data_IF_143552806594
#
_entry.id   IF_143552806594
#
_cell.length_a   1.000
_cell.length_b   1.000
_cell.length_c   1.000
_cell.angle_alpha   90.00
_cell.angle_beta   90.00
_cell.angle_gamma   90.00
#
_symmetry.space_group_name_H-M   'P 1'
#
loop_
_entity.id
_entity.type
_entity.pdbx_description
1 polymer ?
#
# COMPACT_ATOMS: atom_id res chain seq x y z
N UNK A 1 5.82 34.34 -9.22
CA UNK A 1 6.32 33.26 -8.64
C UNK A 1 6.16 32.30 -10.09
N UNK A 2 7.03 31.44 -10.32
CA UNK A 2 6.86 30.36 -11.26
C UNK A 2 5.96 29.58 -10.18
N UNK A 3 4.82 29.54 -11.77
CA UNK A 3 3.82 27.93 -11.01
C UNK A 3 4.45 27.19 -11.61
N UNK A 4 5.10 26.13 -10.40
CA UNK A 4 5.84 24.86 -10.36
C UNK A 4 4.50 24.00 -10.97
N UNK A 5 4.85 23.66 -12.46
CA UNK A 5 3.81 22.11 -12.48
C UNK A 5 3.89 21.17 -11.90
N UNK A 6 2.77 19.98 -11.46
CA UNK A 6 3.36 19.13 -10.96
C UNK A 6 3.88 17.89 -11.73
N UNK A 7 4.07 17.80 -12.90
CA UNK A 7 5.51 17.14 -13.27
C UNK A 7 6.69 17.00 -13.22
N UNK A 8 6.95 17.98 -12.49
CA UNK A 8 8.77 18.17 -11.81
C UNK A 8 8.50 17.02 -10.52
N UNK A 9 9.40 16.02 -10.23
CA UNK A 9 10.00 15.67 -9.31
C UNK A 9 8.98 14.15 -8.63
N UNK A 10 8.07 13.24 -9.57
CA UNK A 10 8.50 12.04 -9.16
C UNK A 10 10.07 11.34 -9.35
N UNK A 11 11.00 10.69 -8.49
CA UNK A 11 11.98 10.30 -8.24
C UNK A 11 12.21 8.97 -8.96
N UNK A 12 11.13 8.03 -8.95
CA UNK A 12 11.12 7.21 -9.89
C UNK A 12 10.45 7.43 -10.98
N UNK A 13 11.39 6.77 -11.67
CA UNK A 13 10.94 6.24 -13.77
C UNK A 13 10.92 5.52 -14.54
N UNK A 14 10.13 4.81 -14.62
CA UNK A 14 9.50 3.38 -14.95
C UNK A 14 10.54 3.05 -16.04
N UNK A 15 11.14 4.09 -16.89
CA UNK A 15 11.71 3.94 -18.13
C UNK A 15 13.23 3.50 -17.97
N UNK A 16 13.72 3.58 -16.28
CA UNK A 16 15.29 3.41 -16.01
C UNK A 16 14.95 2.61 -14.68
N UNK A 17 13.86 2.49 -13.85
CA UNK A 17 13.76 1.31 -13.16
C UNK A 17 12.84 0.26 -13.58
N UNK A 18 13.45 -0.75 -13.09
CA UNK A 18 12.40 -2.42 -13.44
C UNK A 18 11.69 -2.33 -12.19
N UNK A 19 10.84 -2.78 -11.97
CA UNK A 19 9.97 -3.29 -10.90
C UNK A 19 9.67 -5.03 -11.58
N UNK A 20 10.13 -5.75 -10.77
CA UNK A 20 10.27 -7.23 -11.06
C UNK A 20 8.86 -7.82 -9.41
N UNK A 21 9.17 -7.67 -8.28
CA UNK A 21 8.77 -7.59 -6.74
C UNK A 21 7.88 -5.97 -6.58
N UNK A 22 6.81 -6.85 -6.25
CA UNK A 22 6.11 -5.55 -5.14
C UNK A 22 5.83 -6.29 -3.54
N UNK A 23 5.92 -5.92 -2.59
CA UNK A 23 5.20 -5.86 -1.50
C UNK A 23 4.54 -4.68 -1.10
N UNK A 24 3.04 -5.03 -1.15
CA UNK A 24 2.13 -4.10 -0.18
C UNK A 24 1.56 -4.34 0.77
N UNK A 25 1.79 -3.16 2.27
CA UNK A 25 1.22 -3.33 3.28
C UNK A 25 0.10 -2.48 3.65
N UNK A 26 -1.35 -2.98 3.78
CA UNK A 26 -2.19 -2.43 4.62
C UNK A 26 -2.58 -2.74 6.15
N UNK A 27 -3.12 -1.76 6.70
CA UNK A 27 -3.79 -1.88 7.89
C UNK A 27 -5.30 -3.18 7.95
N UNK A 28 -6.32 -2.38 7.33
CA UNK A 28 -7.26 -3.62 7.22
C UNK A 28 -7.65 -4.29 5.85
N UNK A 29 -7.99 -5.72 5.65
CA UNK A 29 -8.90 -6.24 4.37
C UNK A 29 -9.41 -4.38 3.54
N UNK A 30 -9.16 -4.41 2.58
CA UNK A 30 -9.94 -3.34 1.76
C UNK A 30 -8.67 -2.25 1.34
N UNK A 31 -7.75 -2.10 2.68
CA UNK A 31 -7.16 -0.49 1.68
C UNK A 31 -6.01 -0.53 0.60
N UNK A 32 -5.71 -1.70 0.51
CA UNK A 32 -4.89 -1.55 -0.92
C UNK A 32 -5.88 -1.53 -2.27
N UNK A 33 -7.05 -2.67 -1.94
CA UNK A 33 -8.01 -2.08 -3.27
C UNK A 33 -8.23 -0.71 -3.18
N UNK A 34 -8.62 -0.05 -2.37
CA UNK A 34 -8.89 1.33 -2.44
C UNK A 34 -7.79 2.31 -3.05
N UNK A 35 -6.49 2.17 -2.47
CA UNK A 35 -5.11 2.51 -2.70
C UNK A 35 -4.73 2.52 -3.90
N UNK A 36 -4.49 1.08 -4.16
CA UNK A 36 -4.07 1.01 -4.84
C UNK A 36 -4.19 -0.42 -6.24
N UNK A 37 -5.39 -0.87 -6.10
CA UNK A 37 -5.44 -1.91 -7.27
C UNK A 37 -5.35 -1.74 -8.54
N UNK A 38 -6.00 -0.69 -9.09
CA UNK A 38 -5.30 0.29 -10.56
C UNK A 38 -4.05 -0.42 -10.36
N UNK A 39 -3.57 -0.20 -9.90
CA UNK A 39 -1.83 0.07 -10.39
C UNK A 39 -1.16 -1.11 -10.15
N UNK A 40 -1.88 -2.31 -8.88
CA UNK A 40 -1.58 -3.53 -8.94
C UNK A 40 -1.94 -4.11 -10.43
N UNK A 41 -2.72 -4.13 -10.61
CA UNK A 41 -3.92 -4.99 -12.01
C UNK A 41 -2.72 -4.89 -13.76
N UNK A 42 -2.17 -3.02 -12.97
CA UNK A 42 -1.68 -2.86 -13.92
C UNK A 42 0.19 -3.82 -13.90
N UNK A 43 0.98 -3.97 -12.70
CA UNK A 43 1.79 -4.02 -12.52
C UNK A 43 1.67 -5.74 -12.72
N UNK A 44 0.68 -6.74 -12.34
CA UNK A 44 0.41 -8.22 -12.34
C UNK A 44 0.29 -8.38 -13.76
N UNK A 45 -0.55 -7.67 -15.01
CA UNK A 45 -0.83 -7.67 -15.96
C UNK A 45 0.96 -7.55 -16.80
N UNK A 46 1.37 -6.93 -16.17
CA UNK A 46 2.83 -7.12 -16.74
C UNK A 46 3.66 -7.89 -16.38
N UNK A 47 3.50 -8.93 -15.44
CA UNK A 47 4.30 -9.95 -15.12
C UNK A 47 5.32 -9.45 -14.01
N UNK A 48 5.10 -8.32 -13.29
CA UNK A 48 5.11 -7.90 -11.79
C UNK A 48 5.11 -9.17 -10.90
N UNK A 49 5.55 -9.81 -10.09
CA UNK A 49 5.29 -10.38 -9.05
C UNK A 49 4.86 -9.10 -7.52
N UNK A 50 3.92 -9.68 -7.30
CA UNK A 50 2.71 -8.71 -6.31
C UNK A 50 2.51 -9.67 -4.60
N UNK A 51 3.01 -9.40 -4.01
CA UNK A 51 2.62 -10.20 -2.38
C UNK A 51 1.82 -8.44 -1.34
N UNK A 52 0.77 -9.33 -0.87
CA UNK A 52 0.10 -8.35 0.14
C UNK A 52 0.94 -8.73 1.48
N UNK A 53 0.31 -7.95 2.76
CA UNK A 53 0.62 -7.97 4.29
C UNK A 53 -0.32 -7.53 4.66
N UNK A 54 -1.37 -7.98 5.32
CA UNK A 54 -1.88 -6.98 6.00
C UNK A 54 -2.41 -7.16 7.81
N UNK A 55 -2.10 -6.36 8.05
CA UNK A 55 -1.30 -5.80 9.55
C UNK A 55 -2.27 -6.58 10.58
N UNK A 56 -3.78 -6.26 10.47
CA UNK A 56 -5.01 -6.46 11.22
C UNK A 56 -5.76 -7.40 10.57
N UNK A 57 -6.33 -7.93 11.61
CA UNK A 57 -7.64 -8.77 11.39
C UNK A 57 -8.66 -8.29 10.87
N UNK A 58 -8.87 -6.87 11.14
CA UNK A 58 -10.07 -6.39 10.65
C UNK A 58 -11.70 -6.82 11.48
N UNK A 59 -10.89 -6.98 12.54
CA UNK A 59 -12.18 -7.74 13.07
C UNK A 59 -12.84 -6.85 14.09
N UNK A 60 -12.53 -5.58 14.11
CA UNK A 60 -13.14 -4.46 14.66
C UNK A 60 -14.28 -3.45 13.25
N UNK A 61 -14.03 -4.29 12.25
CA UNK A 61 -15.28 -3.29 10.73
C UNK A 61 -15.88 -4.64 10.67
N UNK A 62 -17.74 -3.48 11.42
CA UNK A 62 -18.84 -4.48 10.91
C UNK A 62 -19.50 -3.23 12.08
N UNK A 63 -21.07 -3.22 11.86
CA UNK A 63 -21.81 -2.78 12.98
C UNK A 63 -23.05 -3.78 13.17
N UNK A 64 -22.85 -4.85 12.52
CA UNK A 64 -23.71 -5.62 12.63
C UNK A 64 -23.45 -7.32 14.03
N UNK A 65 -23.93 -7.14 15.31
CA UNK A 65 -23.44 -7.91 16.10
C UNK A 65 -23.78 -9.61 15.72
N UNK A 66 -24.34 -9.74 14.67
CA UNK A 66 -24.56 -11.20 14.14
C UNK A 66 -23.15 -11.87 13.11
N UNK A 67 -22.58 -11.14 12.68
CA UNK A 67 -21.58 -11.23 12.30
C UNK A 67 -19.89 -11.08 12.88
N UNK A 68 -20.53 -10.59 14.04
CA UNK A 68 -19.11 -10.20 15.02
C UNK A 68 -17.95 -11.56 14.99
N UNK A 69 -18.82 -12.46 15.23
CA UNK A 69 -17.88 -13.60 15.52
C UNK A 69 -17.25 -14.76 14.42
N UNK A 70 -17.53 -14.16 13.28
CA UNK A 70 -17.28 -14.22 11.56
C UNK A 70 -16.63 -13.38 10.84
N UNK A 71 -15.99 -11.96 11.17
CA UNK A 71 -15.93 -11.50 10.69
C UNK A 71 -14.84 -11.01 10.03
N UNK A 72 -13.44 -11.82 11.14
CA UNK A 72 -12.29 -12.03 10.17
C UNK A 72 -12.17 -13.18 9.46
N UNK A 73 -13.37 -14.12 9.16
CA UNK A 73 -12.88 -15.31 8.31
C UNK A 73 -13.78 -14.54 7.20
N UNK A 74 -14.77 -14.02 7.21
CA UNK A 74 -15.46 -12.76 6.09
C UNK A 74 -14.45 -12.09 5.19
N UNK A 75 -13.81 -11.38 6.15
CA UNK A 75 -12.86 -10.17 5.38
C UNK A 75 -11.85 -11.07 4.75
N UNK A 76 -10.81 -12.15 5.48
CA UNK A 76 -10.08 -12.46 4.64
C UNK A 76 -10.30 -13.40 3.39
N UNK A 77 -11.96 -13.97 3.39
CA UNK A 77 -12.45 -14.52 2.19
C UNK A 77 -12.80 -13.73 1.42
N UNK A 78 -13.35 -12.31 1.58
CA UNK A 78 -13.50 -11.51 0.46
C UNK A 78 -11.75 -10.81 -0.13
N UNK A 79 -11.11 -10.34 0.73
CA UNK A 79 -9.77 -9.82 0.40
C UNK A 79 -8.81 -10.87 -0.46
N UNK A 80 -9.20 -12.39 -0.29
CA UNK A 80 -8.69 -12.94 -1.16
C UNK A 80 -9.49 -13.17 -2.55
N UNK A 81 -10.17 -13.10 -2.59
CA UNK A 81 -11.10 -13.10 -3.90
C UNK A 81 -11.11 -11.53 -4.27
N UNK A 82 -10.87 -10.49 -3.62
CA UNK A 82 -10.32 -8.96 -4.21
C UNK A 82 -9.16 -8.95 -5.01
N UNK A 83 -8.15 -9.74 -4.05
CA UNK A 83 -6.87 -9.61 -4.74
C UNK A 83 -6.38 -10.50 -6.21
N UNK A 84 -7.19 -11.92 -5.92
CA UNK A 84 -7.42 -12.29 -7.29
C UNK A 84 -7.83 -11.49 -8.02
N UNK A 85 -8.78 -11.08 -8.15
CA UNK A 85 -9.11 -10.12 -9.28
C UNK A 85 -7.98 -9.07 -10.19
N UNK A 86 -7.06 -8.57 -9.34
CA UNK A 86 -6.17 -8.37 -9.64
C UNK A 86 -4.65 -9.13 -10.12
N UNK A 87 -4.75 -9.80 -10.16
CA UNK A 87 -3.68 -11.03 -10.29
C UNK A 87 -3.16 -11.57 -8.94
N UNK A 88 -3.22 -10.86 -7.58
CA UNK A 88 -2.43 -11.63 -6.46
C UNK A 88 -2.96 -12.52 -5.81
N UNK A 89 -2.05 -13.61 -5.68
CA UNK A 89 -2.17 -14.96 -4.70
C UNK A 89 -1.47 -14.92 -3.34
N UNK A 90 -0.16 -14.66 -3.31
CA UNK A 90 0.18 -14.19 -2.04
C UNK A 90 -0.05 -13.08 -1.42
N UNK A 91 -0.45 -13.66 -0.28
CA UNK A 91 -1.13 -12.88 1.34
C UNK A 91 -0.88 -13.12 2.30
N UNK A 92 -0.27 -12.36 3.02
CA UNK A 92 0.33 -12.70 4.56
C UNK A 92 -0.60 -11.57 5.34
N UNK A 93 -0.40 -12.10 6.68
CA UNK A 93 -1.55 -11.52 8.00
C UNK A 93 -0.67 -11.23 8.87
N UNK A 94 -0.31 -10.19 9.79
CA UNK A 94 0.47 -10.05 11.02
C UNK A 94 -0.55 -10.67 12.24
N UNK A 95 -2.24 -10.71 11.77
CA UNK A 95 -2.98 -10.65 12.89
C UNK A 95 -2.79 -9.62 14.37
N UNK A 96 -3.11 -8.72 13.90
CA UNK A 96 -3.22 -7.62 15.15
C UNK A 96 -4.48 -7.39 15.24
N UNK A 97 -4.57 -6.57 16.36
CA UNK A 97 -5.87 -6.14 16.40
C UNK A 97 -6.61 -4.79 15.87
N UNK A 98 -7.78 -4.64 15.17
CA UNK A 98 -8.06 -3.81 14.05
C UNK A 98 -8.29 -2.68 15.61
N UNK A 99 -7.72 -1.70 15.52
CA UNK A 99 -7.91 -0.36 16.28
C UNK A 99 -6.89 -0.35 17.45
N UNK A 100 -5.62 -0.98 16.91
CA UNK A 100 -5.00 -1.35 18.68
C UNK A 100 -3.71 -1.48 17.80
N UNK A 101 -3.03 -1.36 16.70
CA UNK A 101 -2.01 -1.63 16.12
C UNK A 101 -0.90 -0.47 16.48
N UNK A 102 0.19 -0.97 16.85
CA UNK A 102 1.14 -0.02 17.42
C UNK A 102 2.56 -0.70 16.87
N UNK A 103 3.85 0.64 16.00
CA UNK A 103 4.86 0.08 15.94
C UNK A 103 5.69 -0.64 16.80
N UNK A 104 5.51 -1.10 17.33
CA UNK A 104 6.02 -2.57 18.13
C UNK A 104 7.66 -2.68 17.33
N UNK A 105 8.30 -3.45 18.22
CA UNK A 105 9.68 -3.86 17.65
C UNK A 105 9.32 -5.44 17.53
N UNK A 106 8.02 -5.84 17.95
CA UNK A 106 7.28 -6.80 17.32
C UNK A 106 7.11 -7.07 15.84
N UNK A 107 6.12 -6.24 15.71
CA UNK A 107 5.69 -5.61 14.21
C UNK A 107 6.34 -5.13 13.46
N UNK A 108 7.21 -4.31 13.77
CA UNK A 108 8.47 -3.95 12.85
C UNK A 108 9.54 -5.06 12.84
N UNK A 109 9.33 -6.20 13.31
CA UNK A 109 10.62 -7.41 13.37
C UNK A 109 9.73 -8.24 11.86
N UNK A 110 8.57 -8.23 12.12
CA UNK A 110 7.71 -9.02 11.29
C UNK A 110 7.83 -8.47 9.63
N UNK A 111 7.52 -7.42 10.02
CA UNK A 111 8.28 -6.38 8.55
C UNK A 111 9.38 -6.59 8.14
N UNK A 112 10.28 -6.86 8.73
CA UNK A 112 12.05 -6.57 8.58
C UNK A 112 11.82 -8.30 7.80
N UNK A 113 11.99 -9.01 8.54
CA UNK A 113 11.36 -10.61 8.30
C UNK A 113 10.96 -10.95 7.14
N UNK A 114 9.54 -10.10 6.58
CA UNK A 114 9.14 -10.63 5.07
C UNK A 114 9.88 -10.31 4.35
N UNK A 115 10.04 -8.47 4.50
CA UNK A 115 10.66 -7.93 3.39
C UNK A 115 12.07 -8.39 3.19
N UNK A 116 12.52 -8.79 3.99
CA UNK A 116 14.02 -10.20 3.80
C UNK A 116 13.90 -11.06 3.16
N UNK A 117 12.56 -11.76 3.35
CA UNK A 117 12.04 -13.06 2.59
C UNK A 117 11.84 -12.71 1.00
N UNK A 118 10.84 -11.79 0.87
CA UNK A 118 10.17 -11.38 -0.23
C UNK A 118 11.25 -10.94 -0.96
N UNK A 119 12.41 -9.59 -0.49
CA UNK A 119 13.25 -8.70 -1.05
C UNK A 119 12.37 -8.15 -2.53
N UNK A 120 11.61 -7.06 -2.04
CA UNK A 120 11.12 -6.29 -3.54
C UNK A 120 11.87 -5.37 -4.06
N UNK A 121 11.36 -4.86 -5.36
CA UNK A 121 11.83 -3.94 -5.88
C UNK A 121 10.94 -2.73 -5.05
N UNK A 122 10.11 -2.90 -5.05
CA UNK A 122 9.11 -1.49 -4.32
C UNK A 122 8.06 -2.13 -3.25
N UNK A 123 8.58 -1.47 -1.73
CA UNK A 123 7.64 -1.58 -0.74
C UNK A 123 6.45 -0.92 -0.90
N UNK A 124 5.28 -0.65 -0.83
CA UNK A 124 3.83 0.12 -0.75
C UNK A 124 3.54 0.14 0.70
N UNK A 125 3.17 1.04 0.91
CA UNK A 125 2.50 1.08 2.52
C UNK A 125 1.51 2.30 2.40
N UNK A 126 1.08 2.48 4.02
CA UNK A 126 0.22 3.36 3.95
C UNK A 126 1.30 4.45 4.87
N UNK A 127 0.50 6.18 4.53
CA UNK A 127 1.77 7.29 4.40
C UNK A 127 1.75 7.19 6.13
N UNK A 128 2.39 8.10 6.77
CA UNK A 128 2.70 7.98 8.38
C UNK A 128 2.25 9.13 8.68
N UNK A 129 1.54 10.32 7.64
CA UNK A 129 1.42 11.78 7.64
C UNK A 129 -0.16 12.05 8.08
N UNK A 130 -0.25 12.83 9.01
CA UNK A 130 -2.72 12.93 9.04
C UNK A 130 -2.52 13.68 7.87
N UNK A 131 -3.64 13.16 6.92
CA UNK A 131 -4.27 14.49 6.20
C UNK A 131 -5.48 14.92 7.29
N UNK A 132 -5.12 16.10 7.37
CA UNK A 132 -5.71 17.09 8.42
C UNK A 132 -7.25 17.98 7.15
N UNK A 133 -7.35 17.60 5.29
CA UNK A 133 -8.46 18.03 4.82
C UNK A 133 -9.34 16.65 4.85
N UNK A 134 -9.22 15.49 5.03
CA UNK A 134 -9.92 14.29 5.50
C UNK A 134 -9.31 13.26 6.22
N UNK A 135 -9.64 13.50 7.98
CA UNK A 135 -9.06 13.01 8.34
C UNK A 135 -9.73 11.34 8.81
N UNK A 136 -10.61 10.98 8.07
CA UNK A 136 -11.15 9.13 7.70
C UNK A 136 -9.59 8.84 7.24
N UNK A 137 -8.88 9.19 6.19
CA UNK A 137 -7.77 8.74 5.93
C UNK A 137 -6.74 8.44 6.82
N UNK A 138 -6.34 8.94 7.93
CA UNK A 138 -5.40 8.90 8.72
C UNK A 138 -6.17 8.28 10.22
N UNK A 139 -7.03 6.89 10.02
CA UNK A 139 -6.64 5.68 11.27
C UNK A 139 -6.10 5.74 11.82
N UNK A 140 -5.90 5.51 13.12
CA UNK A 140 -4.56 5.46 14.13
C UNK A 140 -3.45 3.84 13.27
N UNK A 141 -4.26 2.86 13.07
CA UNK A 141 -3.97 2.19 12.63
C UNK A 141 -3.22 1.82 11.10
N UNK A 142 -3.64 2.96 10.17
CA UNK A 142 -3.21 3.40 8.63
C UNK A 142 -1.93 4.00 9.10
N UNK A 143 -1.83 4.99 9.78
CA UNK A 143 -0.46 5.92 10.72
C UNK A 143 0.21 4.62 10.80
N UNK A 144 -0.07 3.90 11.95
CA UNK A 144 0.77 2.63 12.52
C UNK A 144 1.80 2.14 11.76
N UNK A 145 0.90 1.33 10.26
CA UNK A 145 1.43 0.50 9.24
C UNK A 145 2.57 1.75 8.65
N UNK A 146 2.08 2.63 8.08
CA UNK A 146 3.10 3.67 7.74
C UNK A 146 4.38 4.19 8.77
N UNK A 147 4.32 3.94 9.74
CA UNK A 147 4.96 4.38 11.14
C UNK A 147 5.74 3.07 11.19
N UNK A 148 5.41 1.93 11.21
CA UNK A 148 6.14 0.45 11.46
C UNK A 148 6.56 0.26 10.52
N UNK A 149 6.37 0.59 9.03
CA UNK A 149 7.10 0.15 7.88
C UNK A 149 8.02 1.01 7.57
N UNK A 150 7.82 2.36 7.68
CA UNK A 150 9.20 3.35 7.55
C UNK A 150 10.44 2.40 8.45
N UNK A 151 9.90 3.05 9.70
CA UNK A 151 11.10 2.19 10.52
C UNK A 151 12.02 1.25 10.38
N UNK A 152 11.18 0.09 9.78
CA UNK A 152 11.43 -1.60 9.28
C UNK A 152 12.52 -0.93 8.19
N UNK A 153 12.21 -0.92 7.04
CA UNK A 153 13.03 -0.31 5.49
C UNK A 153 13.90 0.74 6.16
N UNK A 154 14.06 1.43 7.04
CA UNK A 154 15.12 2.78 7.16
C UNK A 154 15.34 2.25 8.65
N UNK A 155 16.63 2.39 9.40
CA UNK A 155 17.82 1.53 8.81
C UNK A 155 17.53 -0.30 8.64
N UNK A 156 16.11 -0.66 9.42
CA UNK A 156 16.72 -1.74 9.83
C UNK A 156 16.40 -3.25 8.87
N UNK A 157 15.94 -2.99 7.68
CA UNK A 157 16.21 -3.91 6.54
C UNK A 157 17.15 -3.97 6.09
N UNK A 158 18.16 -2.93 5.76
CA UNK A 158 19.60 -3.30 5.51
C UNK A 158 20.31 -3.04 6.17
N UNK A 159 20.40 -3.12 7.61
CA UNK A 159 21.68 -3.94 8.78
C UNK A 159 21.64 -4.68 9.16
N UNK A 160 22.62 -5.55 9.18
CA UNK A 160 22.66 -6.40 9.39
C UNK A 160 22.85 -6.65 11.02
N UNK A 161 23.10 -5.77 11.71
CA UNK A 161 23.20 -5.79 13.08
C UNK A 161 21.75 -5.18 13.57
N UNK A 162 20.60 -5.15 13.01
CA UNK A 162 19.40 -5.20 13.00
C UNK A 162 18.50 -6.52 13.23
N UNK A 163 17.69 -6.54 14.53
CA UNK A 163 17.48 -7.80 14.46
C UNK A 163 18.43 -8.82 13.95
N UNK A 164 19.25 -9.42 15.05
CA UNK A 164 20.23 -10.36 14.42
C UNK A 164 19.64 -11.85 14.67
N UNK A 165 18.84 -12.23 15.11
CA UNK A 165 18.18 -13.23 15.01
C UNK A 165 17.76 -13.80 13.51
N UNK A 166 17.14 -12.58 12.91
CA UNK A 166 16.71 -13.08 11.34
C UNK A 166 17.79 -13.17 10.58
N UNK A 167 18.84 -12.80 10.36
CA UNK A 167 20.33 -13.17 10.04
C UNK A 167 20.77 -14.77 10.27
N UNK A 168 20.42 -14.90 11.66
CA UNK A 168 20.70 -16.52 12.29
C UNK A 168 20.13 -17.56 11.62
N UNK A 169 19.04 -16.92 11.35
CA UNK A 169 17.74 -17.58 10.82
C UNK A 169 17.95 -17.96 9.10
N UNK A 170 19.13 -17.30 8.34
CA UNK A 170 19.33 -17.19 7.04
C UNK A 170 18.78 -15.91 6.22
N UNK A 171 17.90 -14.73 6.92
CA UNK A 171 17.65 -13.74 6.23
C UNK A 171 18.44 -12.65 6.12
N UNK A 172 19.56 -12.48 5.42
CA UNK A 172 20.66 -11.87 5.02
C UNK A 172 19.44 -10.20 5.11
N UNK A 173 20.22 -9.53 5.51
CA UNK A 173 20.00 -7.79 5.23
C UNK A 173 20.17 -7.43 3.56
N UNK A 174 19.14 -6.53 3.33
CA UNK A 174 18.44 -6.49 2.15
C UNK A 174 18.43 -4.79 1.69
N UNK A 175 19.01 -4.26 0.63
CA UNK A 175 18.64 -3.16 0.37
C UNK A 175 17.40 -2.73 -0.39
N UNK A 176 16.56 -2.20 0.11
CA UNK A 176 15.38 -2.26 -0.53
C UNK A 176 15.23 -0.73 -1.61
N UNK A 177 15.16 -0.78 -2.73
CA UNK A 177 15.12 0.69 -3.66
C UNK A 177 14.25 1.47 -3.02
N UNK A 178 13.15 1.18 -3.01
CA UNK A 178 11.83 2.09 -3.29
C UNK A 178 10.77 1.85 -2.34
N UNK A 179 10.54 2.97 -1.73
CA UNK A 179 9.36 3.21 -1.00
C UNK A 179 8.63 4.10 -1.33
N UNK A 180 7.20 3.28 -1.56
CA UNK A 180 5.85 4.09 -2.49
C UNK A 180 5.07 4.02 -0.71
N UNK A 181 4.12 5.34 -0.71
CA UNK A 181 3.31 5.36 0.39
C UNK A 181 1.54 5.53 -0.46
N UNK A 182 0.32 5.47 0.21
CA UNK A 182 -1.06 6.01 -0.69
C UNK A 182 -1.29 6.46 0.62
N UNK A 183 -2.85 6.96 0.50
CA UNK A 183 -3.87 7.30 1.48
C UNK A 183 -3.45 8.64 2.33
N UNK A 184 -1.79 9.29 1.85
CA UNK A 184 -1.32 10.61 2.75
C UNK A 184 -1.73 11.79 2.66
N UNK A 185 -1.40 12.71 2.65
CA UNK A 185 -1.79 14.33 2.26
C UNK A 185 -1.75 14.70 0.80
N UNK A 186 -2.19 15.20 0.40
CA UNK A 186 -2.60 15.41 -1.26
C UNK A 186 -0.82 15.99 -1.78
N UNK A 187 -0.71 16.73 -0.48
CA UNK A 187 0.48 17.42 -1.21
C UNK A 187 2.16 16.97 -0.71
N UNK A 188 2.23 15.67 -0.71
CA UNK A 188 3.30 14.58 -0.65
C UNK A 188 3.20 13.84 -2.04
N UNK A 189 2.03 13.49 -2.39
CA UNK A 189 2.26 12.91 -3.82
C UNK A 189 2.17 13.12 -4.68
N UNK A 190 3.57 12.88 -5.39
CA UNK A 190 4.71 13.35 -6.29
C UNK A 190 5.01 12.14 -7.99
N UNK A 191 4.44 11.07 -7.37
CA UNK A 191 4.25 10.24 -8.41
C UNK A 191 2.70 9.73 -8.76
N UNK A 192 2.05 9.50 -10.00
CA UNK A 192 0.60 9.25 -10.94
C UNK A 192 0.90 7.94 -11.32
N UNK A 193 0.33 6.92 -11.46
CA UNK A 193 -0.25 6.11 -11.85
C UNK A 193 -0.95 6.08 -13.42
N UNK A 194 -1.31 5.96 -14.68
CA UNK A 194 -2.31 5.77 -14.96
C UNK A 194 -2.68 4.38 -15.07
N UNK A 195 -4.03 4.36 -14.74
CA UNK A 195 -4.89 3.20 -14.43
C UNK A 195 -6.28 3.06 -15.38
N UNK A 196 -6.33 3.70 -16.13
CA UNK A 196 -7.37 3.97 -17.29
C UNK A 196 -8.13 2.39 -17.79
N UNK A 197 -6.87 1.85 -17.98
CA UNK A 197 -7.29 0.65 -18.76
C UNK A 197 -7.57 -0.54 -17.61
N UNK A 198 -7.19 -0.60 -16.29
CA UNK A 198 -7.32 -1.39 -15.14
C UNK A 198 -8.64 -0.86 -13.74
N UNK A 199 -9.33 0.30 -14.07
CA UNK A 199 -10.10 0.89 -12.95
C UNK A 199 -11.33 -0.61 -13.31
N UNK A 200 -11.82 -0.86 -13.98
CA UNK A 200 -12.62 -2.44 -13.95
C UNK A 200 -12.26 -2.78 -13.16
N UNK A 201 -11.13 -3.63 -13.13
CA UNK A 201 -10.38 -4.57 -12.36
C UNK A 201 -10.35 -4.03 -11.13
N UNK A 202 -10.15 -2.76 -10.67
CA UNK A 202 -10.36 -1.82 -9.12
C UNK A 202 -11.21 -1.77 -8.47
N UNK A 203 -12.20 -1.56 -9.58
CA UNK A 203 -13.88 -1.50 -8.90
C UNK A 203 -14.28 -2.72 -8.45
N UNK A 204 -14.33 -4.07 -9.85
CA UNK A 204 -14.58 -5.18 -9.04
C UNK A 204 -14.08 -6.01 -7.90
N UNK A 205 -12.97 -5.74 -7.51
CA UNK A 205 -11.90 -5.74 -6.23
C UNK A 205 -12.41 -5.34 -4.92
N UNK A 206 -12.86 -4.06 -5.23
CA UNK A 206 -13.25 -3.24 -4.07
C UNK A 206 -14.93 -3.64 -3.70
N UNK A 207 -15.87 -4.03 -4.76
CA UNK A 207 -16.86 -4.78 -5.09
C UNK A 207 -17.23 -5.76 -4.07
N UNK A 208 -16.06 -6.58 -3.66
CA UNK A 208 -15.72 -7.68 -2.99
C UNK A 208 -16.04 -7.50 -1.20
N UNK A 209 -15.83 -6.30 -0.93
CA UNK A 209 -15.43 -6.29 0.40
C UNK A 209 -17.22 -5.55 1.10
N UNK A 210 -17.97 -6.78 0.56
CA UNK A 210 -19.69 -6.48 0.59
C UNK A 210 -20.08 -5.85 2.00
N UNK A 211 -19.44 -6.36 3.13
CA UNK A 211 -19.21 -6.44 4.39
C UNK A 211 -19.43 -4.96 5.05
N UNK A 212 -18.29 -4.09 4.00
CA UNK A 212 -17.49 -3.04 4.65
C UNK A 212 -18.74 -1.65 3.86
N UNK A 213 -19.16 -1.52 2.96
CA UNK A 213 -20.27 -0.78 2.21
C UNK A 213 -20.98 -0.92 1.63
N UNK A 214 -22.63 -0.69 2.57
CA UNK A 214 -23.64 -0.45 2.51
C UNK A 214 -24.30 0.26 1.29
N UNK A 215 -23.76 1.15 1.26
CA UNK A 215 -24.05 2.16 -0.17
C UNK A 215 -22.66 1.83 -1.10
N UNK A 216 -23.03 0.91 -2.23
CA UNK A 216 -21.71 0.77 -3.07
C UNK A 216 -22.21 1.66 -4.17
N UNK A 217 -23.09 2.10 -4.47
CA UNK A 217 -23.41 2.94 -6.02
C UNK A 217 -22.38 4.54 -5.54
N UNK A 218 -22.67 4.82 -4.44
CA UNK A 218 -21.92 6.49 -3.78
C UNK A 218 -20.57 5.84 -3.30
N UNK A 219 -20.16 4.58 -3.40
CA UNK A 219 -18.43 4.38 -2.43
C UNK A 219 -18.34 4.52 -4.32
N UNK A 220 -18.78 3.62 -5.46
CA UNK A 220 -18.19 3.32 -6.30
C UNK A 220 -17.68 5.08 -7.20
N UNK A 221 -18.96 5.89 -7.05
CA UNK A 221 -18.71 7.13 -7.36
C UNK A 221 -17.72 8.06 -6.92
N UNK A 222 -17.43 7.81 -5.20
CA UNK A 222 -16.69 8.33 -5.35
C UNK A 222 -14.94 8.16 -5.57
N UNK A 223 -15.12 6.75 -5.38
CA UNK A 223 -13.96 6.22 -6.38
C UNK A 223 -13.37 6.79 -7.69
N UNK A 224 -14.66 6.78 -8.21
CA UNK A 224 -13.93 7.00 -9.91
C UNK A 224 -14.13 8.34 -9.97
N UNK A 225 -14.72 9.84 -9.04
CA UNK A 225 -14.06 10.90 -9.07
C UNK A 225 -13.14 11.04 -8.86
N UNK A 226 -12.39 10.34 -7.00
CA UNK A 226 -10.92 10.26 -6.97
C UNK A 226 -9.66 10.08 -8.24
N UNK A 227 -10.18 9.07 -8.69
CA UNK A 227 -9.40 8.80 -10.10
C UNK A 227 -9.26 9.39 -11.02
N UNK A 228 -10.38 10.40 -11.39
CA UNK A 228 -10.25 11.44 -12.31
C UNK A 228 -9.55 12.80 -11.97
N UNK A 229 -10.28 12.69 -10.37
CA UNK A 229 -9.36 14.19 -10.00
C UNK A 229 -7.89 14.34 -9.87
N UNK A 230 -7.16 12.85 -9.28
CA UNK A 230 -5.90 12.56 -10.29
C UNK A 230 -5.01 12.67 -10.97
N UNK A 231 -6.01 12.09 -12.67
CA UNK A 231 -5.71 11.97 -13.62
C UNK A 231 -5.38 13.75 -13.87
N UNK A 232 -6.46 14.45 -13.62
CA UNK A 232 -6.25 15.86 -13.83
C UNK A 232 -4.89 16.53 -13.16
N UNK A 233 -4.59 16.03 -11.59
CA UNK A 233 -3.45 16.45 -10.92
C UNK A 233 -2.24 16.39 -11.90
N UNK A 234 -2.27 15.20 -12.26
CA UNK A 234 -1.51 14.11 -13.39
C UNK A 234 -1.46 14.35 -14.78
N UNK A 235 -1.87 15.67 -15.28
CA UNK A 235 -2.16 16.20 -16.47
C UNK A 235 -2.28 15.04 -17.40
N UNK A 236 -3.00 14.45 -17.72
CA UNK A 236 -3.29 13.34 -17.98
C UNK A 236 -5.00 13.70 -19.18
N UNK A 237 -5.07 13.49 -20.31
CA UNK A 237 -5.98 13.67 -20.81
C UNK A 237 -7.68 13.24 -19.78
N UNK A 238 -8.01 14.13 -20.96
CA UNK A 238 -10.15 14.00 -20.06
C UNK A 238 -10.56 12.48 -20.04
N UNK A 239 -11.07 11.89 -19.83
CA UNK A 239 -11.52 10.71 -19.48
C UNK A 239 -10.95 9.79 -18.81
N UNK A 240 -9.19 9.86 -18.56
CA UNK A 240 -8.44 8.86 -18.36
C UNK A 240 -8.97 8.99 -16.22
N UNK A 241 -8.01 7.97 -15.83
CA UNK A 241 -8.08 7.93 -14.45
C UNK A 241 -6.59 7.55 -14.10
N UNK A 242 -6.23 7.88 -12.88
CA UNK A 242 -4.92 7.57 -11.93
C UNK A 242 -5.20 7.49 -10.45
N UNK A 243 -4.19 6.76 -9.96
CA UNK A 243 -3.89 6.72 -8.67
C UNK A 243 -2.33 7.38 -7.85
N UNK A 244 -2.36 7.89 -7.33
CA UNK A 244 -1.51 9.18 -7.13
C UNK A 244 -0.91 8.34 -5.58
N UNK A 245 0.70 8.46 -5.71
CA UNK A 245 1.58 7.96 -4.48
C UNK A 245 2.57 9.07 -4.29
N UNK A 246 3.15 9.07 -2.77
CA UNK A 246 4.02 9.76 -2.82
C UNK A 246 5.51 8.84 -2.59
N UNK A 247 6.35 9.19 -3.30
CA UNK A 247 7.56 7.83 -3.67
C UNK A 247 8.81 8.85 -2.95
N UNK A 248 9.31 7.32 -2.55
CA UNK A 248 10.68 7.78 -1.87
C UNK A 248 11.43 6.85 -2.15
N UNK A 249 13.08 7.44 -2.76
CA UNK A 249 14.27 6.50 -3.28
C UNK A 249 14.84 6.04 -1.83
N UNK A 250 14.80 4.91 -1.59
CA UNK A 250 15.41 4.54 0.02
C UNK A 250 16.98 4.00 -0.22
N UNK A 251 17.46 3.14 -1.30
CA UNK A 251 18.79 3.36 -2.38
C UNK A 251 19.02 3.30 -3.15
N UNK A 252 19.32 4.18 -3.67
CA UNK A 252 19.85 4.95 -5.11
C UNK A 252 20.89 5.68 -5.02
N UNK A 253 21.14 6.38 -6.58
CA UNK A 253 22.67 6.02 -6.35
C UNK A 253 22.66 8.19 -5.93
N UNK A 254 22.10 8.70 -5.46
CA UNK A 254 21.86 9.72 -4.48
C UNK A 254 21.56 10.19 -3.29
N UNK A 255 21.36 8.41 -2.35
CA UNK A 255 21.56 8.19 -1.05
C UNK A 255 22.71 8.17 -1.03
N UNK A 256 22.84 8.65 0.34
CA UNK A 256 24.37 7.99 0.99
C UNK A 256 24.03 6.39 2.02
N UNK A 257 24.47 5.22 1.07
CA UNK A 257 24.21 3.65 1.64
C UNK A 257 25.40 3.91 3.22
N UNK A 258 24.89 2.97 3.96
CA UNK A 258 25.47 2.38 5.07
C UNK A 258 25.91 3.30 6.52
N UNK A 259 24.55 3.63 6.50
CA UNK A 259 23.95 3.99 8.43
C UNK A 259 22.92 3.21 8.45
#
# INVERSE_FOLDING_TARGET
MAVVTPHQQSPFDPANHRVERVLCFAAHPDDIDFGAAGTIAAWTSAGVQVSYCIMTDGDAGGFDPAHRADIIAMRDAEQRRAAALVGVTDIHYLHQRDGYLEPSHEVMKAVVKLIREIRPDVVLSMHPERNWRRIQKSHPDHLAVGEAVTRAVYPAVENPFAYPELAEAGLAAYKLPWLWFYAGPDERENHFVDVTAHVDAKLKAIHVHVSQHPDVDAMEATVRQGMKANAGRAGLPDGHSAEAFHVVAVNGPGTIAGF
#
